data_IF_827736984702
#
_entry.id   IF_827736984702
#
_cell.length_a   1.000
_cell.length_b   1.000
_cell.length_c   1.000
_cell.angle_alpha   90.00
_cell.angle_beta   90.00
_cell.angle_gamma   90.00
#
_symmetry.space_group_name_H-M   'P 1'
#
loop_
_entity.id
_entity.type
_entity.pdbx_description
1 polymer ?
#
# COMPACT_ATOMS: atom_id res chain seq x y z
N UNK A 1 12.93 22.46 -11.48
CA UNK A 1 12.48 22.00 -10.69
C UNK A 1 12.95 20.95 -9.64
N UNK A 2 13.18 21.80 -8.24
CA UNK A 2 13.45 20.66 -7.06
C UNK A 2 12.90 19.20 -6.86
N UNK A 3 13.61 18.17 -6.93
CA UNK A 3 12.92 16.79 -7.02
C UNK A 3 11.69 16.80 -5.85
N UNK A 4 10.96 16.25 -5.92
CA UNK A 4 9.97 15.94 -5.03
C UNK A 4 9.99 14.41 -4.66
N UNK A 5 9.37 13.78 -3.48
CA UNK A 5 10.27 12.58 -3.62
C UNK A 5 8.46 12.03 -2.15
N UNK A 6 7.82 10.93 -2.04
CA UNK A 6 7.27 10.80 -1.22
C UNK A 6 7.38 9.67 -0.82
N UNK A 7 7.18 9.59 0.58
CA UNK A 7 7.50 8.21 1.09
C UNK A 7 6.16 7.94 1.97
N UNK A 8 5.79 6.90 1.25
CA UNK A 8 4.55 5.84 2.33
C UNK A 8 4.51 4.96 3.50
N UNK A 9 3.98 5.12 4.27
CA UNK A 9 3.77 4.24 5.29
C UNK A 9 2.71 3.27 4.74
N UNK A 10 2.44 2.06 4.88
CA UNK A 10 1.45 1.20 4.40
C UNK A 10 1.50 0.13 6.01
N UNK A 11 0.19 -0.12 6.51
CA UNK A 11 0.01 -1.23 7.20
C UNK A 11 -1.01 -1.89 6.55
N UNK A 12 -0.12 -3.40 6.79
CA UNK A 12 -0.96 -4.58 5.70
C UNK A 12 -1.29 -5.58 7.08
N UNK A 13 -2.42 -6.48 6.39
CA UNK A 13 -2.84 -7.75 7.12
C UNK A 13 -2.84 -8.78 6.02
N UNK A 14 -2.93 -9.96 6.78
CA UNK A 14 -3.01 -11.39 5.97
C UNK A 14 -4.04 -12.06 6.28
N UNK A 15 -5.27 -12.00 5.69
CA UNK A 15 -6.47 -12.75 5.88
C UNK A 15 -6.56 -13.49 5.12
N UNK A 16 -7.26 -14.82 5.23
CA UNK A 16 -7.38 -16.03 3.74
C UNK A 16 -6.42 -15.98 2.88
N UNK A 17 -5.09 -15.91 3.32
CA UNK A 17 -3.76 -15.74 1.52
C UNK A 17 -4.37 -14.46 1.00
N UNK A 18 -4.71 -13.12 1.75
CA UNK A 18 -4.98 -12.01 1.34
C UNK A 18 -4.01 -11.19 2.18
N UNK A 19 -3.38 -10.35 1.52
CA UNK A 19 -3.15 -9.11 1.83
C UNK A 19 -3.97 -8.09 2.03
N UNK A 20 -4.42 -7.02 2.67
CA UNK A 20 -5.45 -6.01 2.85
C UNK A 20 -4.70 -4.89 3.59
N UNK A 21 -4.78 -3.64 3.10
CA UNK A 21 -4.41 -2.58 3.45
C UNK A 21 -5.50 -1.97 4.36
N UNK A 22 -4.59 -1.83 5.80
CA UNK A 22 -5.72 -1.46 7.25
C UNK A 22 -5.52 -0.09 7.27
N UNK A 23 -4.26 -0.02 6.88
CA UNK A 23 -4.21 1.70 7.13
C UNK A 23 -2.59 2.40 6.23
N UNK A 24 -3.01 3.59 5.55
CA UNK A 24 -1.97 4.13 5.11
C UNK A 24 -1.65 5.60 5.61
N UNK A 25 -0.70 6.40 5.25
CA UNK A 25 -0.40 7.36 5.24
C UNK A 25 1.01 8.14 4.20
N UNK A 26 0.86 9.29 3.67
CA UNK A 26 1.85 9.53 2.54
C UNK A 26 2.18 10.78 3.28
N UNK A 27 3.68 11.31 2.77
CA UNK A 27 4.33 12.00 3.01
C UNK A 27 5.21 12.48 2.31
N UNK A 28 4.63 13.87 1.23
CA UNK A 28 5.00 14.49 0.51
C UNK A 28 6.24 15.36 0.89
N UNK A 29 7.51 15.33 0.23
CA UNK A 29 8.66 16.20 0.83
C UNK A 29 9.15 16.89 -0.56
N UNK A 30 9.65 18.08 -0.03
CA UNK A 30 10.36 19.08 -1.19
C UNK A 30 11.62 19.51 -0.63
N UNK A 31 12.67 19.74 -1.05
CA UNK A 31 13.91 20.40 -0.64
C UNK A 31 14.32 19.43 0.71
N UNK A 32 14.78 18.46 1.43
CA UNK A 32 15.69 17.76 2.03
C UNK A 32 17.09 18.33 2.33
N UNK A 33 16.99 19.67 3.13
CA UNK A 33 18.24 19.62 3.61
C UNK A 33 18.66 19.59 5.00
N UNK A 34 17.70 18.71 5.57
CA UNK A 34 17.71 18.37 7.29
C UNK A 34 17.35 16.40 7.38
N UNK A 35 17.70 16.22 8.46
CA UNK A 35 16.62 14.77 9.05
C UNK A 35 15.44 15.04 9.53
N UNK A 36 14.98 14.26 9.19
CA UNK A 36 12.98 14.45 9.49
C UNK A 36 12.95 13.23 10.54
N UNK A 37 12.22 13.46 11.43
CA UNK A 37 11.55 12.56 12.21
C UNK A 37 10.01 11.96 11.66
N UNK A 38 9.48 10.95 11.05
CA UNK A 38 8.43 10.74 10.61
C UNK A 38 7.67 10.15 11.88
N UNK A 39 6.66 10.39 12.98
CA UNK A 39 5.53 9.77 13.62
C UNK A 39 4.40 9.57 13.00
N UNK A 40 4.29 8.54 13.15
CA UNK A 40 3.23 7.72 12.49
C UNK A 40 2.45 6.82 13.61
N UNK A 41 0.76 6.94 13.54
CA UNK A 41 0.23 6.60 14.30
C UNK A 41 -0.83 5.63 13.93
N UNK A 42 -0.91 4.40 13.91
CA UNK A 42 -2.09 3.78 13.32
C UNK A 42 -3.76 4.19 13.55
N UNK A 43 -4.27 4.95 12.55
CA UNK A 43 -5.71 5.85 12.94
C UNK A 43 -7.05 4.91 12.48
N UNK A 44 -6.53 3.29 12.60
CA UNK A 44 -7.25 1.89 12.77
C UNK A 44 -7.29 1.02 14.08
N UNK A 45 -8.37 1.04 14.61
CA UNK A 45 -8.57 -0.51 15.22
C UNK A 45 -8.08 -1.58 14.17
N UNK A 46 -7.09 -2.09 14.96
CA UNK A 46 -6.38 -3.47 14.79
C UNK A 46 -7.00 -4.46 15.66
N UNK A 47 -7.52 -5.49 14.91
CA UNK A 47 -7.83 -6.78 15.40
C UNK A 47 -7.08 -7.92 16.12
N UNK A 48 -7.08 -8.19 17.04
CA UNK A 48 -6.39 -9.15 17.55
C UNK A 48 -6.29 -10.31 17.05
N UNK A 49 -4.94 -10.66 16.94
CA UNK A 49 -3.95 -11.92 16.06
C UNK A 49 -3.44 -11.38 14.91
N UNK A 50 -3.87 -10.47 14.14
CA UNK A 50 -3.54 -9.79 13.13
C UNK A 50 -2.15 -9.68 12.92
N UNK A 51 -1.30 -9.78 11.91
CA UNK A 51 -0.35 -9.43 11.59
C UNK A 51 -0.04 -7.92 10.93
N UNK A 52 0.55 -7.51 11.51
CA UNK A 52 0.77 -5.87 10.62
C UNK A 52 1.96 -5.36 10.21
N UNK A 53 2.23 -5.60 8.81
CA UNK A 53 3.54 -5.22 8.36
C UNK A 53 3.85 -3.86 7.70
N UNK A 54 4.95 -3.02 8.79
CA UNK A 54 4.90 -1.78 8.17
C UNK A 54 6.25 -1.23 6.89
N UNK A 55 5.25 -0.88 6.10
CA UNK A 55 6.35 -0.99 4.77
C UNK A 55 6.39 0.80 4.35
N UNK A 56 7.79 0.84 4.05
CA UNK A 56 8.29 2.06 3.84
C UNK A 56 8.18 1.97 2.06
N UNK A 57 7.47 3.12 1.56
CA UNK A 57 7.93 3.26 -0.09
C UNK A 57 8.31 4.87 -0.09
N UNK A 58 9.43 4.80 -1.15
CA UNK A 58 10.04 5.54 -2.09
C UNK A 58 10.00 5.70 -2.85
N UNK A 59 8.65 7.30 -3.44
CA UNK A 59 8.89 7.55 -5.07
C UNK A 59 8.80 8.59 -5.44
N UNK A 60 9.50 8.68 -6.36
CA UNK A 60 10.45 9.97 -7.04
C UNK A 60 9.00 10.81 -7.85
N UNK A 61 8.98 11.65 -8.19
CA UNK A 61 7.77 12.26 -9.29
C UNK A 61 8.43 14.05 -10.02
N UNK A 62 8.27 13.76 -10.83
CA UNK A 62 8.49 14.90 -11.79
C UNK A 62 7.40 15.16 -12.52
N UNK A 63 7.18 16.80 -12.52
CA UNK A 63 6.26 17.38 -13.46
C UNK A 63 6.22 17.10 -14.96
N UNK A 64 6.00 16.66 -15.68
CA UNK A 64 6.23 16.83 -17.17
C UNK A 64 5.99 18.13 -18.01
N UNK A 65 5.95 18.46 -19.29
CA UNK A 65 6.15 19.68 -19.81
C UNK A 65 4.80 20.65 -19.40
N UNK A 66 3.72 19.30 -19.83
CA UNK A 66 2.19 19.92 -19.62
C UNK A 66 2.06 20.10 -18.09
N UNK A 67 2.79 20.11 -17.20
CA UNK A 67 2.24 20.38 -15.82
C UNK A 67 1.98 18.81 -15.29
N UNK A 68 1.47 18.19 -15.52
CA UNK A 68 1.32 16.70 -14.94
C UNK A 68 2.30 15.67 -14.32
N UNK A 69 2.12 15.56 -12.88
CA UNK A 69 2.67 14.86 -12.05
C UNK A 69 3.10 13.30 -12.79
N UNK A 70 4.18 13.14 -12.91
CA UNK A 70 4.45 11.56 -13.16
C UNK A 70 5.66 11.29 -12.16
N UNK A 71 5.11 10.00 -11.86
CA UNK A 71 6.04 8.91 -10.83
C UNK A 71 7.17 8.10 -11.44
N UNK A 72 8.12 7.64 -10.99
CA UNK A 72 9.11 6.73 -11.27
C UNK A 72 8.75 5.92 -11.21
N UNK A 73 8.37 4.70 -12.43
CA UNK A 73 8.34 3.40 -12.66
C UNK A 73 9.85 2.45 -12.74
N UNK A 74 10.78 3.02 -12.34
CA UNK A 74 12.31 2.11 -12.42
C UNK A 74 12.16 1.74 -11.35
N UNK A 75 12.45 0.05 -10.72
CA UNK A 75 12.70 -0.37 -10.01
C UNK A 75 13.94 0.32 -8.82
N UNK A 76 14.92 0.62 -9.75
CA UNK A 76 16.18 0.91 -8.99
C UNK A 76 15.50 2.41 -7.88
N UNK A 77 14.75 3.26 -8.95
CA UNK A 77 14.27 4.34 -7.85
C UNK A 77 13.04 4.35 -7.38
N UNK A 78 12.88 3.47 -6.73
CA UNK A 78 11.56 3.12 -6.31
C UNK A 78 11.31 1.88 -4.84
N UNK A 79 12.46 2.03 -4.25
CA UNK A 79 13.02 1.10 -3.53
C UNK A 79 11.66 0.92 -1.51
N UNK A 80 11.71 -0.15 -1.59
CA UNK A 80 10.16 -0.57 -1.09
C UNK A 80 10.85 -1.26 -0.17
N UNK A 81 10.60 -1.34 1.46
CA UNK A 81 11.18 -1.87 2.49
C UNK A 81 10.56 -2.10 3.53
N UNK A 82 10.08 -3.33 4.43
CA UNK A 82 9.99 -3.56 5.74
C UNK A 82 10.35 -3.19 6.81
N UNK A 83 10.11 -2.16 7.90
CA UNK A 83 10.75 -1.65 8.72
C UNK A 83 10.32 -1.95 10.08
N UNK A 84 8.98 -2.82 10.31
CA UNK A 84 8.52 -3.48 11.18
C UNK A 84 7.19 -4.52 10.87
N UNK A 85 7.41 -6.04 11.49
CA UNK A 85 6.23 -6.73 11.28
C UNK A 85 6.19 -7.04 12.89
N UNK A 86 4.72 -6.92 13.08
CA UNK A 86 4.20 -7.21 14.48
C UNK A 86 3.02 -8.20 14.51
N UNK A 87 2.96 -9.04 15.93
CA UNK A 87 1.13 -9.33 16.02
C UNK A 87 0.62 -8.70 16.92
N UNK A 88 -0.46 -8.47 16.41
CA UNK A 88 -1.99 -7.16 17.42
C UNK A 88 -2.02 -8.32 18.26
N UNK A 89 -1.28 -7.73 19.80
CA UNK A 89 -2.05 -7.64 20.78
C UNK A 89 -3.29 -7.90 20.96
N UNK A 90 -4.24 -8.31 22.45
CA UNK A 90 -5.19 -8.63 22.68
C UNK A 90 -5.26 -6.50 23.21
N UNK A 91 -4.04 -6.46 24.20
CA UNK A 91 -4.05 -5.01 25.26
C UNK A 91 -3.73 -3.83 23.69
N UNK A 92 -3.06 -4.36 22.54
CA UNK A 92 -3.16 -3.68 21.55
C UNK A 92 -4.55 -3.14 20.98
N UNK A 93 -4.97 -4.02 20.92
CA UNK A 93 -6.49 -3.99 20.04
C UNK A 93 -7.52 -3.20 20.88
N UNK A 94 -7.62 -3.28 22.43
CA UNK A 94 -8.63 -3.13 23.64
C UNK A 94 -7.75 -1.42 23.46
N UNK A 95 -6.81 -1.21 23.49
CA UNK A 95 -6.10 0.25 23.20
C UNK A 95 -6.66 1.31 21.68
N UNK A 96 -6.99 1.04 21.00
CA UNK A 96 -7.41 0.97 19.68
C UNK A 96 -8.66 1.35 19.88
N UNK A 97 -9.70 0.25 20.58
CA UNK A 97 -11.12 0.44 20.88
C UNK A 97 -11.61 1.63 21.34
N UNK A 98 -10.50 1.97 23.14
CA UNK A 98 -10.63 2.32 23.70
C UNK A 98 -10.74 4.15 23.31
N UNK A 99 -9.59 4.23 22.28
CA UNK A 99 -9.16 5.48 21.55
C UNK A 99 -10.32 5.86 20.86
N UNK A 100 -11.28 5.13 20.33
CA UNK A 100 -12.50 5.41 19.44
C UNK A 100 -11.69 5.43 18.26
N UNK A 101 -10.63 5.10 17.55
CA UNK A 101 -10.38 4.62 16.41
C UNK A 101 -11.52 3.48 15.04
N UNK A 102 -11.13 4.53 14.15
CA UNK A 102 -12.39 3.61 13.17
C UNK A 102 -11.79 2.52 13.40
N UNK A 103 -12.91 1.63 12.73
CA UNK A 103 -12.86 0.16 12.13
C UNK A 103 -12.07 0.18 10.73
N UNK A 104 -11.03 -1.12 11.10
CA UNK A 104 -10.32 -0.77 9.44
C UNK A 104 -11.26 -1.35 8.34
N UNK A 105 -11.48 -0.78 7.33
CA UNK A 105 -12.41 -1.16 6.40
C UNK A 105 -12.05 -2.56 5.45
N UNK A 106 -12.88 -3.40 5.69
CA UNK A 106 -12.86 -4.01 4.73
C UNK A 106 -12.75 -3.67 2.75
N UNK A 107 -12.27 -2.91 2.94
CA UNK A 107 -11.41 -2.31 1.55
C UNK A 107 -10.38 -3.31 0.62
N UNK A 108 -11.07 -4.76 0.65
CA UNK A 108 -10.06 -5.42 -0.15
C UNK A 108 -9.21 -4.47 -1.38
N UNK A 109 -8.70 -3.69 -1.40
CA UNK A 109 -7.66 -3.95 -2.45
C UNK A 109 -6.78 -4.85 -2.38
N UNK A 110 -7.06 -6.15 -2.54
CA UNK A 110 -6.61 -7.18 -2.73
C UNK A 110 -5.24 -7.17 -3.14
N UNK A 111 -4.59 -6.84 -3.17
CA UNK A 111 -2.51 -6.61 -3.09
C UNK A 111 -2.13 -8.33 -2.91
N UNK A 112 -2.69 -8.83 -3.99
CA UNK A 112 -2.05 -10.35 -3.85
C UNK A 112 -2.88 -11.29 -5.06
N UNK A 113 -2.04 -12.71 -5.37
CA UNK A 113 -2.59 -12.99 -6.38
C UNK A 113 -4.42 -12.53 -7.14
N UNK A 114 -4.66 -11.66 -8.48
CA UNK A 114 -5.45 -11.45 -8.77
C UNK A 114 -6.10 -12.58 -9.58
N UNK A 115 -6.27 -14.04 -8.86
CA UNK A 115 -7.25 -14.91 -9.45
C UNK A 115 -8.06 -14.92 -10.46
N UNK A 116 -8.88 -14.10 -9.68
CA UNK A 116 -10.78 -13.60 -10.79
C UNK A 116 -9.99 -12.68 -11.87
N UNK A 117 -8.83 -12.04 -11.83
CA UNK A 117 -8.56 -11.12 -12.92
C UNK A 117 -7.93 -11.52 -14.33
N UNK A 118 -6.74 -12.70 -13.61
CA UNK A 118 -6.36 -13.54 -13.98
C UNK A 118 -6.87 -14.36 -15.49
N UNK A 119 -8.30 -15.37 -14.55
CA UNK A 119 -9.23 -15.78 -14.86
C UNK A 119 -10.13 -15.17 -16.11
N UNK A 120 -10.35 -14.10 -15.34
CA UNK A 120 -10.82 -13.03 -16.87
C UNK A 120 -10.06 -12.92 -17.92
N UNK A 121 -9.16 -12.68 -17.68
CA UNK A 121 -8.22 -12.57 -18.78
C UNK A 121 -7.97 -13.63 -19.59
N UNK A 122 -7.86 -14.60 -19.11
CA UNK A 122 -7.31 -15.99 -19.46
C UNK A 122 -8.74 -16.60 -20.49
N UNK A 123 -9.96 -15.91 -19.82
CA UNK A 123 -11.48 -16.50 -20.58
C UNK A 123 -11.50 -15.06 -21.95
N UNK A 124 -11.24 -14.13 -21.61
CA UNK A 124 -11.34 -13.39 -22.46
C UNK A 124 -10.09 -13.39 -23.81
N UNK A 125 -9.00 -13.92 -23.52
CA UNK A 125 -7.97 -14.67 -24.39
C UNK A 125 -8.55 -15.76 -25.30
N UNK A 126 -8.94 -16.99 -24.47
CA UNK A 126 -9.85 -17.77 -25.63
C UNK A 126 -10.98 -18.02 -26.39
N UNK A 127 -11.82 -16.68 -25.77
CA UNK A 127 -12.66 -16.32 -26.77
C UNK A 127 -12.36 -15.55 -27.90
N UNK A 128 -11.16 -14.67 -27.82
CA UNK A 128 -10.44 -13.86 -29.08
C UNK A 128 -10.03 -14.99 -29.99
N UNK A 129 -9.35 -16.14 -29.20
CA UNK A 129 -8.59 -17.18 -30.12
C UNK A 129 -9.49 -18.10 -31.03
N UNK A 130 -10.88 -18.38 -30.38
CA UNK A 130 -11.73 -18.94 -30.99
C UNK A 130 -12.43 -18.64 -32.12
N UNK A 131 -12.42 -17.03 -31.90
CA UNK A 131 -13.10 -16.36 -32.91
C UNK A 131 -12.46 -16.07 -34.59
N UNK A 132 -10.96 -15.90 -33.96
CA UNK A 132 -9.84 -16.24 -34.81
C UNK A 132 -9.76 -17.48 -36.05
N UNK A 133 -10.85 -18.16 -35.42
CA UNK A 133 -10.27 -19.84 -35.60
C UNK A 133 -11.93 -19.88 -37.04
N UNK A 134 -12.90 -18.95 -37.21
CA UNK A 134 -13.59 -18.96 -37.88
C UNK A 134 -13.54 -18.34 -39.17
#
# INVERSE_FOLDING_TARGET
MDPSFTIGLVAIQFEKEYAQVIDYESFAYEKLDKQIQIDWECRRQLPAGFIVIVVFSLRYSAFNWVGKQIWSTNPQFFPTIILDAFHVTEDMAARGKAANFAVAKEECDKFGYNVPRTLKRITEFKEKMAKKKK
#
